data_IF_431215176267
#
_entry.id   IF_431215176267
#
_cell.length_a   1.000
_cell.length_b   1.000
_cell.length_c   1.000
_cell.angle_alpha   90.00
_cell.angle_beta   90.00
_cell.angle_gamma   90.00
#
_symmetry.space_group_name_H-M   'P 1'
#
loop_
_entity.id
_entity.type
_entity.pdbx_description
1 polymer ?
#
# COMPACT_ATOMS: atom_id res chain seq x y z
N UNK A 1 -8.21 -16.54 -5.55
CA UNK A 1 -9.16 -16.87 -4.65
C UNK A 1 -8.90 -14.89 -4.31
N UNK A 2 -7.69 -15.21 -3.48
CA UNK A 2 -7.37 -13.76 -2.42
C UNK A 2 -7.93 -12.56 -2.95
N UNK A 3 -7.19 -12.23 -4.58
CA UNK A 3 -7.36 -11.11 -5.14
C UNK A 3 -8.98 -10.74 -5.59
N UNK A 4 -9.88 -11.81 -5.36
CA UNK A 4 -11.23 -11.60 -5.83
C UNK A 4 -11.79 -11.10 -3.98
N UNK A 5 -11.28 -11.45 -3.22
CA UNK A 5 -12.03 -11.09 -2.10
C UNK A 5 -10.85 -9.45 -1.74
N UNK A 6 -9.77 -9.09 -2.12
CA UNK A 6 -9.31 -8.13 -1.73
C UNK A 6 -10.08 -7.08 -2.59
N UNK A 7 -10.56 -7.36 -3.70
CA UNK A 7 -10.78 -5.94 -4.96
C UNK A 7 -12.53 -5.82 -4.19
N UNK A 8 -13.24 -6.99 -3.32
CA UNK A 8 -14.75 -7.26 -2.70
C UNK A 8 -14.24 -6.19 -1.59
N UNK A 9 -13.33 -6.04 -0.52
CA UNK A 9 -13.16 -5.19 0.48
C UNK A 9 -12.71 -4.02 0.01
N UNK A 10 -11.88 -3.80 -0.96
CA UNK A 10 -11.79 -2.18 -1.55
C UNK A 10 -13.29 -1.75 -2.35
N UNK A 11 -13.55 -2.30 -2.96
CA UNK A 11 -15.45 -1.71 -3.18
C UNK A 11 -16.43 -1.38 -1.87
N UNK A 12 -16.38 -2.61 -1.30
CA UNK A 12 -16.96 -2.30 -0.58
C UNK A 12 -16.59 -1.00 0.89
N UNK A 13 -14.97 -0.79 0.93
CA UNK A 13 -14.84 0.59 1.60
C UNK A 13 -14.83 1.17 0.96
N UNK A 14 -14.50 1.87 -0.63
CA UNK A 14 -14.85 2.51 -1.82
C UNK A 14 -16.34 3.33 -1.18
N UNK A 15 -17.18 2.55 -1.51
CA UNK A 15 -19.06 2.60 -1.75
C UNK A 15 -19.53 3.68 -0.29
N UNK A 16 -18.70 2.63 0.81
CA UNK A 16 -19.15 3.53 2.40
C UNK A 16 -18.14 4.82 2.46
N UNK A 17 -17.13 5.18 1.92
CA UNK A 17 -16.48 6.21 1.84
C UNK A 17 -16.93 7.09 0.85
N UNK A 18 -17.49 6.73 0.68
CA UNK A 18 -18.36 7.71 -1.39
C UNK A 18 -18.94 9.25 -0.53
N UNK A 19 -19.94 8.36 0.76
CA UNK A 19 -21.03 9.47 1.07
C UNK A 19 -19.66 11.02 2.30
N UNK A 20 -18.59 10.96 2.62
CA UNK A 20 -17.67 11.71 3.36
C UNK A 20 -17.12 12.31 2.34
N UNK A 21 -17.57 13.81 2.39
CA UNK A 21 -16.68 14.90 1.46
C UNK A 21 -15.45 15.01 1.76
N UNK A 22 -14.46 14.69 1.30
CA UNK A 22 -13.37 15.28 0.98
C UNK A 22 -12.80 16.10 0.17
N UNK A 23 -11.58 16.72 0.92
CA UNK A 23 -10.78 17.65 -1.08
C UNK A 23 -9.57 16.54 -1.36
N UNK A 24 -9.61 15.62 -0.99
CA UNK A 24 -8.85 14.38 -1.90
C UNK A 24 -9.27 14.00 -3.26
N UNK A 25 -8.33 13.83 -4.19
CA UNK A 25 -9.12 13.15 -5.62
C UNK A 25 -7.82 13.02 -6.02
N UNK A 26 -7.47 12.42 -7.34
CA UNK A 26 -6.87 11.49 -8.49
C UNK A 26 -6.02 13.26 -8.75
N UNK A 27 -4.72 13.12 -8.85
CA UNK A 27 -3.93 14.48 -8.78
C UNK A 27 -3.89 15.25 -7.81
N UNK A 28 -4.16 14.83 -6.37
CA UNK A 28 -3.80 15.57 -4.78
C UNK A 28 -2.79 14.47 -4.88
N UNK A 29 -1.15 15.40 -4.46
CA UNK A 29 -0.15 14.80 -3.85
C UNK A 29 0.80 14.98 -2.89
N UNK A 30 0.05 15.77 -1.71
CA UNK A 30 0.99 15.77 -0.61
C UNK A 30 0.83 15.10 0.12
N UNK A 31 0.68 13.74 -0.09
CA UNK A 31 0.38 12.29 0.92
C UNK A 31 1.26 11.11 -0.15
N UNK A 32 1.94 11.61 -1.34
CA UNK A 32 2.30 10.64 -2.41
C UNK A 32 3.98 10.27 -2.00
N UNK A 33 3.86 9.59 -0.83
CA UNK A 33 5.64 9.19 -0.68
C UNK A 33 5.70 8.25 -0.84
N UNK A 34 6.82 7.54 -0.22
CA UNK A 34 7.27 6.39 -0.56
C UNK A 34 6.81 5.23 0.82
N UNK A 35 6.51 6.35 1.89
CA UNK A 35 6.17 5.62 3.16
C UNK A 35 4.48 4.79 3.12
N UNK A 36 4.69 4.11 2.13
CA UNK A 36 3.55 3.01 2.07
C UNK A 36 3.84 1.43 2.31
N UNK A 37 2.73 0.94 2.99
CA UNK A 37 3.06 -0.40 3.43
C UNK A 37 1.97 -1.05 2.78
N UNK A 38 2.08 -2.10 2.66
CA UNK A 38 1.09 -3.17 1.62
C UNK A 38 1.51 -4.58 2.13
N UNK A 39 0.42 -5.28 1.76
CA UNK A 39 0.56 -6.66 1.66
C UNK A 39 0.94 -7.60 0.55
N UNK A 40 1.41 -8.82 0.32
CA UNK A 40 1.85 -9.49 -1.11
C UNK A 40 0.29 -9.41 -1.85
N UNK A 41 -0.46 -9.40 -1.39
CA UNK A 41 -1.46 -9.64 -2.35
C UNK A 41 -1.89 -8.36 -3.00
N UNK A 42 -1.92 -6.98 -2.65
CA UNK A 42 -1.72 -5.72 -2.64
C UNK A 42 -1.16 -5.76 -3.59
N UNK A 43 0.76 -6.29 -3.76
CA UNK A 43 1.44 -6.27 -4.23
C UNK A 43 1.21 -7.11 -5.73
N UNK A 44 0.77 -7.98 -5.65
CA UNK A 44 0.25 -8.72 -7.07
C UNK A 44 -0.76 -8.23 -8.04
N UNK A 45 -1.77 -7.65 -7.14
CA UNK A 45 -2.89 -6.83 -7.81
C UNK A 45 -1.70 -5.67 -8.67
N UNK A 46 -0.97 -5.09 -7.86
CA UNK A 46 -0.32 -4.01 -8.76
C UNK A 46 0.59 -4.94 -10.38
N UNK A 47 1.50 -5.85 -10.06
CA UNK A 47 1.85 -6.32 -10.87
C UNK A 47 0.83 -7.23 -12.38
N UNK A 48 -0.44 -7.75 -11.51
CA UNK A 48 -1.73 -7.76 -12.73
C UNK A 48 -1.77 -6.61 -13.31
N UNK A 49 -2.47 -5.54 -12.77
CA UNK A 49 -2.51 -4.18 -13.39
C UNK A 49 -1.29 -3.72 -14.30
N UNK A 50 -0.43 -3.78 -13.63
CA UNK A 50 0.71 -3.25 -14.94
C UNK A 50 0.99 -4.32 -15.88
N UNK A 51 1.36 -5.68 -15.70
CA UNK A 51 1.32 -6.69 -16.74
C UNK A 51 0.32 -6.71 -17.84
N UNK A 52 -1.18 -6.43 -17.25
CA UNK A 52 -2.04 -6.50 -18.50
C UNK A 52 -1.83 -5.13 -19.10
N UNK A 53 -1.48 -4.13 -18.76
CA UNK A 53 -0.78 -2.86 -19.60
C UNK A 53 0.18 -2.85 -20.64
N UNK A 54 0.88 -4.23 -20.31
CA UNK A 54 2.31 -4.06 -20.86
C UNK A 54 3.57 -3.29 -20.31
N UNK A 55 3.11 -3.15 -19.02
CA UNK A 55 4.38 -2.04 -18.59
C UNK A 55 5.24 -2.87 -17.81
N UNK A 56 5.72 -3.62 -17.80
CA UNK A 56 6.21 -4.65 -16.83
C UNK A 56 7.88 -3.84 -16.89
N UNK A 57 8.71 -3.75 -17.84
CA UNK A 57 9.83 -2.83 -17.84
C UNK A 57 9.75 -1.56 -17.13
N UNK A 58 9.02 -0.71 -17.61
CA UNK A 58 8.56 0.18 -16.62
C UNK A 58 8.37 0.44 -15.08
N UNK A 59 7.55 -0.60 -14.27
CA UNK A 59 7.71 -1.40 -13.59
C UNK A 59 8.74 -1.19 -12.81
N UNK A 60 10.13 -1.95 -13.39
CA UNK A 60 11.49 -2.94 -13.39
C UNK A 60 12.36 -1.49 -13.12
N UNK A 61 12.07 -0.56 -14.15
CA UNK A 61 12.92 0.74 -14.00
C UNK A 61 12.35 1.77 -12.95
N UNK A 62 11.38 1.79 -12.25
CA UNK A 62 10.88 2.26 -10.88
C UNK A 62 11.16 1.66 -9.48
N UNK A 63 11.73 0.27 -9.87
CA UNK A 63 11.65 -0.28 -8.50
C UNK A 63 13.47 -0.95 -8.64
N UNK A 64 14.19 -0.83 -9.80
CA UNK A 64 15.88 -0.24 -9.60
C UNK A 64 16.24 0.43 -9.39
N UNK A 65 15.50 1.70 -8.46
CA UNK A 65 16.55 2.66 -8.70
C UNK A 65 17.09 2.72 -7.11
N UNK A 66 18.38 3.12 -6.57
CA UNK A 66 19.22 3.02 -5.88
C UNK A 66 18.97 3.44 -4.32
N UNK A 67 17.86 4.01 -4.80
CA UNK A 67 16.77 4.76 -3.41
C UNK A 67 15.68 3.78 -2.99
N UNK A 68 15.91 2.19 -2.87
CA UNK A 68 15.08 1.95 -2.11
C UNK A 68 14.54 2.31 -0.43
N UNK A 69 13.39 2.92 0.12
CA UNK A 69 13.78 2.92 1.60
C UNK A 69 14.45 2.65 2.47
N UNK A 70 14.87 2.76 3.25
CA UNK A 70 15.66 2.23 4.33
C UNK A 70 15.12 1.92 5.11
N UNK A 71 13.85 2.50 5.64
CA UNK A 71 12.67 2.12 6.45
C UNK A 71 11.92 0.68 6.31
N UNK A 72 11.77 0.19 7.45
CA UNK A 72 11.11 -1.45 7.74
C UNK A 72 10.84 -0.88 8.59
N UNK A 73 9.21 -1.01 8.48
CA UNK A 73 8.48 -1.23 9.72
C UNK A 73 8.32 -2.09 10.68
N UNK A 74 8.20 -2.12 11.71
CA UNK A 74 8.73 -3.01 12.93
C UNK A 74 7.51 -3.99 13.30
N UNK A 75 6.55 -3.14 13.11
CA UNK A 75 5.09 -4.23 13.41
C UNK A 75 3.76 -3.39 12.36
N UNK A 76 2.95 -5.15 12.30
CA UNK A 76 1.89 -5.07 11.37
C UNK A 76 0.84 -4.30 12.14
N UNK A 77 -0.53 -3.95 11.47
CA UNK A 77 -1.99 -3.66 11.83
C UNK A 77 -2.07 -4.14 12.82
N UNK A 78 -2.01 -5.67 12.70
CA UNK A 78 -2.81 -6.34 13.66
C UNK A 78 -1.87 -6.78 14.55
N UNK A 79 -0.78 -6.50 14.64
CA UNK A 79 0.56 -6.53 15.89
C UNK A 79 0.34 -5.08 16.40
N UNK A 80 0.02 -4.20 16.12
CA UNK A 80 -0.64 -2.93 17.12
C UNK A 80 -1.46 -3.19 17.20
N UNK A 81 -2.45 -3.70 16.74
CA UNK A 81 -4.10 -3.65 17.20
C UNK A 81 -3.81 -4.76 18.83
N UNK A 82 -2.90 -5.59 18.08
CA UNK A 82 -2.84 -6.60 19.57
C UNK A 82 -2.17 -6.44 20.53
N UNK A 83 -1.22 -5.48 20.77
CA UNK A 83 -0.53 -4.86 21.94
C UNK A 83 -1.25 -3.61 22.63
N UNK A 84 -2.37 -3.18 21.55
CA UNK A 84 -2.93 -2.26 22.57
C UNK A 84 -4.29 -2.89 23.09
N UNK A 85 -4.93 -4.31 22.45
CA UNK A 85 -5.47 -5.22 23.53
C UNK A 85 -4.74 -5.57 24.62
N UNK A 86 -3.54 -5.82 24.64
CA UNK A 86 -2.88 -6.34 25.82
C UNK A 86 -2.22 -5.47 27.10
N UNK A 87 -2.79 -4.26 26.61
CA UNK A 87 -2.21 -2.79 27.03
C UNK A 87 -1.13 -2.72 27.02
N UNK A 88 -0.04 -3.39 26.25
CA UNK A 88 1.53 -3.60 25.91
C UNK A 88 1.64 -1.72 25.37
N UNK A 89 2.29 -1.39 26.05
CA UNK A 89 2.99 0.32 25.22
C UNK A 89 3.99 0.04 23.74
N UNK A 90 3.71 0.30 22.87
CA UNK A 90 4.35 0.04 21.89
C UNK A 90 3.95 1.34 21.09
N UNK A 91 5.52 2.11 20.51
CA UNK A 91 6.01 3.12 19.56
C UNK A 91 5.52 2.46 18.22
N UNK A 92 4.46 2.57 17.54
CA UNK A 92 4.87 2.80 16.24
C UNK A 92 5.20 3.37 15.65
N UNK A 93 6.53 3.58 15.04
CA UNK A 93 7.27 3.91 14.32
C UNK A 93 6.87 4.73 12.74
N UNK A 94 7.07 5.84 12.99
CA UNK A 94 6.10 6.60 12.20
C UNK A 94 7.49 6.40 10.83
N UNK A 95 7.24 6.34 9.47
CA UNK A 95 7.92 6.13 8.65
C UNK A 95 8.61 7.33 8.19
N UNK A 96 9.37 7.81 7.52
CA UNK A 96 10.05 9.09 7.18
C UNK A 96 8.81 9.66 5.48
N UNK A 97 8.66 10.77 5.79
CA UNK A 97 7.72 11.08 4.63
C UNK A 97 8.86 11.88 3.42
N UNK A 98 10.00 11.86 3.50
CA UNK A 98 11.07 12.57 2.88
C UNK A 98 11.16 12.58 1.29
N UNK A 99 10.91 11.24 1.02
CA UNK A 99 10.93 10.99 -0.22
C UNK A 99 9.75 10.46 -1.52
N UNK A 100 9.32 11.69 -2.57
CA UNK A 100 8.06 10.84 -3.42
C UNK A 100 8.06 9.56 -3.79
N UNK A 101 6.65 8.93 -4.01
CA UNK A 101 6.56 7.64 -4.26
C UNK A 101 6.69 7.53 -5.89
N UNK A 102 8.13 6.55 -6.24
CA UNK A 102 8.04 6.50 -7.52
C UNK A 102 7.52 6.40 -8.70
N UNK A 103 5.86 5.91 -8.48
CA UNK A 103 4.50 6.11 -8.97
C UNK A 103 4.39 7.08 -9.42
N UNK A 104 4.72 8.51 -9.00
CA UNK A 104 4.04 9.91 -9.16
C UNK A 104 4.42 10.28 -10.08
N UNK A 105 3.56 10.83 -10.90
CA UNK A 105 4.13 11.53 -12.30
C UNK A 105 3.02 12.59 -12.22
N UNK A 106 3.56 13.58 -12.34
CA UNK A 106 3.31 14.95 -12.80
C UNK A 106 1.96 15.08 -11.82
N UNK A 107 2.12 15.02 -10.51
CA UNK A 107 0.93 14.78 -9.15
C UNK A 107 0.28 13.63 -9.64
N UNK A 108 0.07 12.88 -10.55
CA UNK A 108 -0.93 11.90 -10.68
C UNK A 108 -0.20 10.62 -10.01
N UNK A 109 -0.65 9.36 -9.64
CA UNK A 109 -0.27 8.24 -9.69
C UNK A 109 0.33 7.50 -10.70
N UNK A 110 0.43 7.08 -10.86
CA UNK A 110 1.11 6.13 -12.11
C UNK A 110 -0.15 4.45 -12.19
N UNK A 111 -0.03 4.11 -10.76
CA UNK A 111 -1.11 3.10 -10.39
C UNK A 111 -2.21 3.46 -10.05
N UNK A 112 -2.94 4.48 -9.94
CA UNK A 112 -4.23 4.96 -9.26
C UNK A 112 -5.16 4.33 -8.84
N UNK A 113 -5.46 3.23 -9.88
CA UNK A 113 -6.38 1.97 -10.48
C UNK A 113 -6.03 1.09 -9.19
N UNK A 114 -4.86 0.51 -9.41
CA UNK A 114 -4.44 -0.42 -8.46
C UNK A 114 -3.65 0.11 -7.28
N UNK A 115 -3.70 0.90 -6.08
CA UNK A 115 -2.83 1.50 -5.14
C UNK A 115 -3.33 1.09 -4.14
N UNK A 116 -2.40 0.68 -3.02
CA UNK A 116 -2.56 -0.60 -2.39
C UNK A 116 -3.41 0.06 -1.39
N UNK A 117 -4.17 -0.38 -0.40
CA UNK A 117 -4.87 -0.19 0.93
C UNK A 117 -5.05 1.38 1.55
N UNK A 118 -3.28 1.04 2.03
CA UNK A 118 -2.77 2.64 2.60
C UNK A 118 -3.10 4.07 1.67
N UNK A 119 -2.75 3.99 0.41
CA UNK A 119 -2.55 4.69 -0.17
C UNK A 119 -4.25 5.00 -0.77
N UNK A 120 -5.11 4.20 -0.51
CA UNK A 120 -6.50 4.51 -0.98
C UNK A 120 -7.39 5.06 0.63
N UNK A 121 -6.73 4.51 1.76
CA UNK A 121 -8.06 5.42 2.28
C UNK A 121 -7.24 6.82 3.14
N UNK A 122 -6.19 7.16 2.58
CA UNK A 122 -5.33 8.74 2.67
C UNK A 122 -6.85 9.73 2.06
N UNK A 123 -7.40 10.37 2.90
CA UNK A 123 -8.57 11.15 2.84
C UNK A 123 -8.25 12.47 4.01
N UNK A 124 -8.38 13.55 3.36
CA UNK A 124 -8.87 14.77 4.36
C UNK A 124 -10.17 15.22 3.24
N UNK A 125 -10.60 16.36 5.00
CA UNK A 125 -11.82 17.06 4.52
C UNK A 125 -11.30 18.29 3.94
N UNK A 126 -10.60 18.62 3.91
CA UNK A 126 -9.37 20.12 3.76
C UNK A 126 -8.07 19.53 2.89
N UNK A 127 -7.88 20.84 1.84
CA UNK A 127 -6.41 20.43 0.58
C UNK A 127 -5.55 20.82 2.20
N UNK A 128 -4.38 19.45 2.12
CA UNK A 128 -3.70 19.24 2.85
C UNK A 128 -2.17 19.78 2.10
N UNK A 129 -1.77 20.55 3.18
CA UNK A 129 -0.51 21.36 2.92
C UNK A 129 1.13 20.43 3.36
N UNK A 130 1.99 20.56 2.66
CA UNK A 130 3.32 19.96 3.43
C UNK A 130 3.66 20.48 5.09
N UNK A 131 3.58 19.26 5.56
CA UNK A 131 3.79 19.88 7.11
C UNK A 131 2.59 19.22 8.01
N UNK A 132 1.79 19.45 7.20
CA UNK A 132 0.29 19.55 8.28
C UNK A 132 -0.20 18.75 8.28
N UNK A 133 -0.98 17.96 9.18
CA UNK A 133 -1.87 17.25 9.25
C UNK A 133 -3.26 16.61 8.54
N UNK A 134 -3.36 15.49 8.19
CA UNK A 134 -4.91 15.14 7.79
C UNK A 134 -6.03 15.97 8.72
N UNK A 135 -7.03 15.95 8.13
CA UNK A 135 -7.89 16.59 8.87
C UNK A 135 -9.65 15.90 8.52
N UNK A 136 -9.71 14.25 8.98
CA UNK A 136 -11.11 13.60 8.56
C UNK A 136 -11.38 12.98 10.13
N UNK A 137 -12.73 12.96 9.82
CA UNK A 137 -13.65 12.29 11.47
C UNK A 137 -12.78 11.23 11.68
N UNK A 138 -13.06 10.63 12.88
CA UNK A 138 -12.67 9.38 13.96
C UNK A 138 -12.73 8.10 13.34
N UNK A 139 -14.10 8.26 13.16
CA UNK A 139 -14.81 6.77 12.99
C UNK A 139 -14.42 6.62 11.30
N UNK A 140 -13.99 7.24 10.44
CA UNK A 140 -13.22 7.05 9.14
C UNK A 140 -11.81 6.32 9.22
N UNK A 141 -11.17 6.69 10.29
CA UNK A 141 -9.82 6.41 11.05
C UNK A 141 -10.21 4.71 11.12
N UNK A 142 -10.70 4.40 12.02
CA UNK A 142 -11.50 3.11 12.55
C UNK A 142 -11.94 2.30 11.91
N UNK A 143 -12.73 3.05 10.99
CA UNK A 143 -12.89 1.90 9.27
C UNK A 143 -11.83 1.81 8.46
N UNK A 144 -10.54 2.65 8.25
CA UNK A 144 -9.53 2.45 7.42
C UNK A 144 -8.72 1.68 8.56
N UNK A 145 -8.28 1.65 9.51
CA UNK A 145 -7.61 0.65 10.60
C UNK A 145 -8.37 -1.15 10.19
N UNK A 146 -9.66 -0.73 10.35
CA UNK A 146 -10.27 -2.07 10.88
C UNK A 146 -10.75 -2.72 9.42
N UNK A 147 -10.31 -1.93 8.00
CA UNK A 147 -10.43 -2.75 6.68
C UNK A 147 -8.71 -3.28 6.34
N UNK A 148 -7.73 -1.94 6.85
CA UNK A 148 -6.33 -2.79 7.27
C UNK A 148 -6.08 -3.87 7.87
N UNK A 149 -6.38 -4.17 9.05
CA UNK A 149 -6.32 -5.52 9.88
C UNK A 149 -7.08 -6.43 8.78
N UNK A 150 -8.45 -6.79 8.35
CA UNK A 150 -8.57 -7.19 7.26
C UNK A 150 -8.17 -7.57 6.20
N UNK A 151 -7.40 -6.75 5.42
CA UNK A 151 -6.00 -6.95 4.58
C UNK A 151 -5.14 -7.81 4.76
N UNK A 152 -4.72 -7.16 6.49
CA UNK A 152 -3.41 -8.11 6.72
C UNK A 152 -3.76 -9.29 7.17
N UNK A 153 -4.87 -9.72 7.33
CA UNK A 153 -5.57 -11.24 7.90
C UNK A 153 -5.85 -12.08 6.65
N UNK A 154 -6.54 -11.26 5.29
CA UNK A 154 -6.50 -12.38 4.32
C UNK A 154 -5.25 -12.70 3.84
N UNK A 155 -3.92 -11.65 4.19
CA UNK A 155 -2.62 -11.74 3.66
C UNK A 155 -1.75 -12.47 4.70
N UNK A 156 -2.29 -13.69 5.74
CA UNK A 156 -1.58 -14.06 6.33
C UNK A 156 -1.12 -15.51 5.70
N UNK A 157 0.58 -15.10 5.80
CA UNK A 157 1.26 -16.27 5.86
C UNK A 157 2.30 -15.69 4.09
N UNK A 158 1.77 -14.60 4.12
CA UNK A 158 2.44 -13.97 3.17
C UNK A 158 3.35 -12.41 3.16
N UNK A 159 3.77 -11.81 2.43
CA UNK A 159 4.33 -11.02 2.75
C UNK A 159 3.71 -10.26 3.30
N UNK A 160 4.50 -8.72 4.22
CA UNK A 160 3.91 -7.16 4.55
C UNK A 160 5.11 -6.40 5.03
N UNK A 161 4.89 -5.54 4.70
CA UNK A 161 5.69 -4.49 4.81
C UNK A 161 5.91 -2.95 3.63
N UNK A 162 6.69 -2.37 3.47
CA UNK A 162 6.97 -1.00 2.90
C UNK A 162 6.51 -1.71 1.06
N UNK A 163 5.69 -0.79 0.52
CA UNK A 163 5.73 -1.16 -1.22
C UNK A 163 6.75 -1.65 -2.04
N UNK A 164 7.68 -1.09 -1.58
CA UNK A 164 8.92 -1.51 -2.77
C UNK A 164 9.38 -2.62 -2.86
N UNK A 165 9.81 -3.02 -1.31
CA UNK A 165 10.47 -3.80 -0.97
C UNK A 165 9.01 -5.51 -1.66
N UNK A 166 7.99 -5.16 -0.69
CA UNK A 166 6.90 -6.42 -1.06
C UNK A 166 6.97 -6.28 -2.81
N UNK A 167 7.01 -5.50 -3.69
CA UNK A 167 7.23 -5.48 -4.85
C UNK A 167 8.92 -6.26 -5.47
N UNK A 168 9.82 -5.49 -5.22
CA UNK A 168 10.36 -6.21 -5.34
C UNK A 168 10.96 -7.78 -5.24
N UNK A 169 10.59 -8.41 -3.94
CA UNK A 169 10.49 -9.52 -2.85
C UNK A 169 9.35 -10.61 -4.10
N UNK A 170 8.18 -10.06 -4.39
CA UNK A 170 7.23 -10.42 -6.08
C UNK A 170 8.62 -11.26 -6.65
N UNK A 171 9.13 -9.92 -7.43
CA UNK A 171 9.73 -9.95 -8.70
C UNK A 171 10.67 -11.21 -8.35
N UNK A 172 11.79 -11.02 -7.57
CA UNK A 172 12.77 -11.83 -7.15
C UNK A 172 12.28 -12.79 -7.26
N UNK A 173 11.18 -13.40 -6.06
CA UNK A 173 10.64 -14.55 -5.66
C UNK A 173 9.90 -15.02 -7.76
N UNK A 174 9.47 -14.64 -8.42
CA UNK A 174 8.88 -15.08 -10.02
C UNK A 174 10.13 -15.29 -10.74
N UNK A 175 10.96 -14.80 -10.43
CA UNK A 175 12.22 -14.99 -11.29
C UNK A 175 13.05 -16.19 -10.74
N UNK A 176 13.38 -16.16 -9.77
CA UNK A 176 13.93 -17.40 -9.19
C UNK A 176 12.92 -19.25 -9.59
N UNK A 177 11.75 -18.87 -9.38
CA UNK A 177 10.59 -20.06 -9.79
C UNK A 177 10.66 -20.29 -11.04
N UNK A 178 11.09 -19.22 -12.32
CA UNK A 178 11.35 -19.35 -13.89
C UNK A 178 12.30 -20.14 -13.95
N UNK A 179 13.59 -19.93 -13.14
CA UNK A 179 15.07 -20.59 -13.28
C UNK A 179 14.90 -22.07 -12.92
N UNK A 180 14.51 -21.98 -11.62
CA UNK A 180 13.80 -23.27 -11.24
C UNK A 180 13.34 -24.23 -12.12
N UNK A 181 12.40 -23.85 -13.14
CA UNK A 181 11.39 -24.75 -13.98
C UNK A 181 12.50 -25.22 -15.35
N UNK A 182 13.17 -23.86 -15.85
CA UNK A 182 14.07 -23.97 -16.76
C UNK A 182 15.19 -25.00 -16.45
N UNK A 183 15.86 -25.41 -15.19
CA UNK A 183 16.67 -26.22 -14.61
C UNK A 183 16.03 -27.67 -14.33
N UNK A 184 14.91 -27.89 -14.08
CA UNK A 184 14.48 -29.15 -13.89
C UNK A 184 13.54 -29.81 -15.63
N UNK A 185 14.09 -28.99 -16.85
CA UNK A 185 13.69 -29.43 -18.00
C UNK A 185 14.70 -29.59 -19.01
#
# INVERSE_FOLDING_TARGET
MKLRILKSIYQSFDSWAADIKTACHQGCATCCTQAVTMTEIEGNYILDYVSRSGRMDWLLDRLLTDDLPMHRPLYTTNEIAQACLNENDIDPEMGTFDRSCPFLDHKNCSIYKARPFSCRSFASQNACQPGSTAEIPQYYLSAATAVSQLIEHLAQHLYWGNMLHILYAIIQKIGLWQDMIEQDT
#
